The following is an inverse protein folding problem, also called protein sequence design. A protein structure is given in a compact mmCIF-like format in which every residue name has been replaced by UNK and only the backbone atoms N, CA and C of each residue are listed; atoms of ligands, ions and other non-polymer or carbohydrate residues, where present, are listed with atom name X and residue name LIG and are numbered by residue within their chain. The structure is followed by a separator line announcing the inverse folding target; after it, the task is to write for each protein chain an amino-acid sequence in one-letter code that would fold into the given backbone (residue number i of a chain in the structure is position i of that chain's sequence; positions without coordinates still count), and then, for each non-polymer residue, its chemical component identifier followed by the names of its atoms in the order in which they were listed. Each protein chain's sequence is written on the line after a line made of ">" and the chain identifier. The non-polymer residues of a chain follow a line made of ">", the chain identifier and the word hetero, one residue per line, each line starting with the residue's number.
data_IF_105578198165
#
_entry.id   IF_105578198165
#
_cell.length_a   1.000
_cell.length_b   1.000
_cell.length_c   1.000
_cell.angle_alpha   90.00
_cell.angle_beta   90.00
_cell.angle_gamma   90.00
#
_symmetry.space_group_name_H-M   'P 1'
#
loop_
_entity.id
_entity.type
_entity.pdbx_description
1 polymer ?
#
# COMPACT_ATOMS: atom_id res chain seq x y z
N UNK A 1 2.16 10.89 -6.82
CA UNK A 1 1.18 10.36 -6.46
C UNK A 1 0.77 9.71 -5.15
N UNK A 2 -0.07 9.22 -4.51
CA UNK A 2 -0.56 8.41 -3.06
C UNK A 2 -0.54 7.21 -3.86
N UNK A 3 -0.07 5.86 -3.45
CA UNK A 3 -0.84 4.78 -3.59
C UNK A 3 -1.10 4.15 -1.96
N UNK A 4 -2.33 3.50 -2.48
CA UNK A 4 -3.18 2.74 -1.07
C UNK A 4 -3.10 1.23 -1.92
N UNK A 5 -2.22 0.62 -0.64
CA UNK A 5 -1.96 -0.97 -0.97
C UNK A 5 -3.41 -1.32 -0.30
N UNK A 6 -4.43 -2.24 -0.67
CA UNK A 6 -5.76 -3.09 -0.72
C UNK A 6 -4.93 -4.61 -0.26
N UNK A 7 -5.38 -4.65 1.17
CA UNK A 7 -5.15 -6.68 1.38
C UNK A 7 -5.87 -6.99 1.21
N UNK A 8 -6.99 -7.20 0.97
CA UNK A 8 -8.52 -7.37 0.97
C UNK A 8 -9.43 -6.62 -0.02
N UNK A 9 -10.23 -7.39 -0.29
CA UNK A 9 -11.16 -6.25 -1.35
C UNK A 9 -12.05 -4.86 -0.45
N UNK A 10 -12.31 -5.44 0.68
CA UNK A 10 -13.97 -4.94 1.20
C UNK A 10 -13.56 -3.75 2.20
N UNK A 11 -11.39 -3.57 2.51
CA UNK A 11 -10.93 -2.53 3.40
C UNK A 11 -10.95 -1.37 1.80
N UNK A 12 -11.48 -0.46 2.09
CA UNK A 12 -11.19 1.09 1.05
C UNK A 12 -10.41 2.23 2.36
N UNK A 13 -9.44 2.65 1.38
CA UNK A 13 -8.94 3.83 1.91
C UNK A 13 -9.83 4.72 3.22
N UNK A 14 -10.97 4.74 3.01
CA UNK A 14 -12.06 5.75 4.15
C UNK A 14 -11.81 7.05 4.07
N UNK A 15 -11.54 7.86 4.83
CA UNK A 15 -11.26 9.14 5.17
C UNK A 15 -9.71 9.43 4.68
N UNK A 16 -8.57 8.70 4.44
CA UNK A 16 -7.58 9.03 4.19
C UNK A 16 -8.07 9.48 2.39
N UNK A 17 -8.70 8.66 1.66
CA UNK A 17 -9.19 9.06 0.17
C UNK A 17 -9.42 10.84 0.44
N UNK A 18 -10.44 11.26 1.06
CA UNK A 18 -10.35 12.09 1.05
C UNK A 18 -9.87 13.24 1.24
N UNK A 19 -9.15 13.00 2.62
CA UNK A 19 -7.48 13.61 3.06
C UNK A 19 -6.82 14.08 1.85
N UNK A 20 -6.45 12.79 1.21
CA UNK A 20 -5.30 12.89 0.13
C UNK A 20 -5.84 14.09 -0.87
N UNK A 21 -6.68 13.79 -1.12
CA UNK A 21 -7.34 14.63 -2.76
C UNK A 21 -7.77 15.61 -2.31
N UNK A 22 -7.81 16.61 -0.95
CA UNK A 22 -8.17 17.98 -0.40
C UNK A 22 -6.81 18.26 -0.38
N UNK A 23 -5.97 17.28 0.32
CA UNK A 23 -4.66 17.92 -0.05
C UNK A 23 -3.37 18.58 -1.49
N UNK A 24 -4.58 18.18 -2.48
CA UNK A 24 -3.80 18.18 -3.40
C UNK A 24 -3.41 16.87 -4.36
N UNK A 25 -3.40 15.76 -3.42
CA UNK A 25 -2.82 14.46 -4.34
C UNK A 25 -3.83 13.66 -5.34
N UNK A 26 -3.12 13.08 -5.91
CA UNK A 26 -3.77 12.08 -7.29
C UNK A 26 -3.70 10.92 -6.02
N UNK A 27 -4.82 9.97 -5.81
CA UNK A 27 -4.76 8.42 -5.40
C UNK A 27 -4.81 7.66 -5.92
N UNK A 28 -3.97 6.31 -5.92
CA UNK A 28 -4.34 5.39 -7.17
C UNK A 28 -4.60 4.20 -5.95
N UNK A 29 -5.20 3.11 -6.06
CA UNK A 29 -5.33 1.73 -5.39
C UNK A 29 -4.48 0.56 -5.92
N UNK A 30 -3.78 -0.38 -5.13
CA UNK A 30 -3.19 -1.50 -5.62
C UNK A 30 -3.71 -2.57 -5.12
N UNK A 31 -4.16 -3.37 -5.47
CA UNK A 31 -4.89 -4.90 -5.11
C UNK A 31 -4.03 -5.95 -4.88
N UNK A 32 -3.13 -5.48 -3.61
CA UNK A 32 -1.80 -6.34 -3.55
C UNK A 32 -2.37 -8.02 -3.26
N UNK A 33 -3.57 -8.32 -2.79
CA UNK A 33 -4.38 -9.79 -2.95
C UNK A 33 -4.43 -10.64 -4.02
N UNK A 34 -4.52 -9.21 -5.23
CA UNK A 34 -4.85 -10.02 -6.50
C UNK A 34 -3.57 -9.88 -7.04
N UNK A 35 -2.26 -9.76 -6.54
CA UNK A 35 -0.91 -9.78 -7.38
C UNK A 35 -0.80 -8.53 -8.05
N UNK A 36 -1.69 -7.82 -8.08
CA UNK A 36 -1.03 -6.55 -8.80
C UNK A 36 0.30 -6.06 -8.89
N UNK A 37 0.93 -5.22 -9.77
CA UNK A 37 2.16 -4.58 -9.26
C UNK A 37 2.28 -3.80 -8.66
N UNK A 38 3.16 -3.79 -7.61
CA UNK A 38 3.55 -2.53 -7.47
C UNK A 38 4.69 -1.49 -8.24
N UNK A 39 4.35 -0.07 -7.72
CA UNK A 39 4.86 0.67 -8.20
C UNK A 39 6.48 0.94 -7.45
N UNK A 40 7.36 1.67 -8.65
CA UNK A 40 8.62 1.68 -8.46
C UNK A 40 8.72 3.00 -7.30
N UNK A 41 9.73 2.84 -6.54
CA UNK A 41 9.26 4.27 -5.33
C UNK A 41 9.89 5.32 -5.90
N UNK A 42 10.42 5.70 -7.11
CA UNK A 42 10.09 6.98 -7.51
C UNK A 42 9.38 7.81 -8.30
N UNK A 43 8.05 6.59 -8.22
CA UNK A 43 6.73 6.91 -8.82
C UNK A 43 5.48 7.25 -7.89
N UNK A 44 6.36 7.10 -6.65
CA UNK A 44 5.40 6.89 -5.08
C UNK A 44 5.70 8.67 -4.18
N UNK A 45 4.86 9.38 -4.01
CA UNK A 45 5.05 10.20 -3.20
C UNK A 45 4.62 9.90 -1.84
N UNK A 46 4.44 9.12 -1.58
CA UNK A 46 3.76 8.33 -0.57
C UNK A 46 2.88 7.32 -0.35
N UNK A 47 3.26 6.46 0.83
CA UNK A 47 2.17 5.12 0.45
C UNK A 47 1.23 4.54 1.78
N UNK A 48 0.01 4.17 1.28
CA UNK A 48 -0.72 4.42 2.81
C UNK A 48 -1.17 2.29 2.23
N UNK A 49 -1.06 1.71 3.39
CA UNK A 49 -0.41 0.06 3.82
C UNK A 49 -2.16 0.05 4.42
N UNK A 50 -3.01 -0.34 3.82
CA UNK A 50 -4.22 -0.85 4.64
C UNK A 50 -4.19 -2.16 5.34
N UNK A 51 -5.28 -2.64 6.31
CA UNK A 51 -5.47 -3.82 6.81
C UNK A 51 -6.09 -4.85 6.59
N UNK A 52 -5.98 -6.73 6.56
CA UNK A 52 -6.42 -7.10 5.95
C UNK A 52 -6.74 -8.44 6.99
N UNK A 53 -7.43 -9.26 7.03
CA UNK A 53 -7.73 -10.24 7.78
C UNK A 53 -6.42 -11.62 7.86
N UNK A 54 -4.92 -11.28 7.39
CA UNK A 54 -4.07 -11.85 7.41
C UNK A 54 -3.29 -11.54 8.28
N UNK A 55 -2.64 -12.88 8.56
CA UNK A 55 -1.54 -12.64 9.90
C UNK A 55 -0.18 -12.55 8.56
N UNK A 56 0.60 -11.24 9.51
CA UNK A 56 2.25 -11.08 8.76
C UNK A 56 2.87 -12.15 8.79
N UNK A 57 2.88 -13.20 9.35
CA UNK A 57 3.50 -15.01 9.20
C UNK A 57 3.07 -15.58 7.83
N UNK A 58 2.04 -15.64 7.53
CA UNK A 58 1.03 -16.24 6.50
C UNK A 58 1.17 -16.37 4.86
N UNK A 59 2.77 -15.63 4.88
CA UNK A 59 3.09 -15.24 3.44
C UNK A 59 3.64 -16.59 2.69
N UNK A 60 3.64 -18.10 3.19
CA UNK A 60 2.90 -19.23 2.44
C UNK A 60 1.70 -19.19 1.63
N UNK A 61 0.96 -18.57 2.31
CA UNK A 61 -0.25 -18.59 2.14
C UNK A 61 -0.91 -17.55 1.09
N UNK A 62 -0.10 -16.29 1.36
CA UNK A 62 -0.46 -14.89 0.94
C UNK A 62 1.04 -14.15 0.51
N UNK A 63 0.97 -14.47 -0.67
CA UNK A 63 2.43 -14.64 -1.37
C UNK A 63 3.04 -13.07 -1.80
N UNK A 64 2.08 -12.30 -1.33
CA UNK A 64 1.87 -11.07 -1.93
C UNK A 64 2.35 -10.18 -0.69
N UNK A 65 2.27 -10.74 0.56
CA UNK A 65 2.87 -10.59 1.74
C UNK A 65 4.20 -9.78 1.84
N UNK A 66 4.69 -11.21 0.84
CA UNK A 66 6.55 -10.84 0.83
C UNK A 66 6.60 -9.61 -0.10
N UNK A 67 6.08 -9.24 -1.05
CA UNK A 67 6.27 -8.42 -2.01
C UNK A 67 5.76 -7.17 -1.57
N UNK A 68 4.98 -6.86 -0.97
CA UNK A 68 4.32 -5.76 0.11
C UNK A 68 5.55 -5.34 1.24
N UNK A 69 5.68 -6.42 1.98
CA UNK A 69 7.41 -6.15 2.63
C UNK A 69 8.41 -6.02 1.49
N UNK A 70 8.63 -6.11 1.06
CA UNK A 70 9.72 -5.82 0.18
C UNK A 70 9.70 -4.38 -0.38
N UNK A 71 8.37 -3.84 -0.80
CA UNK A 71 8.14 -2.85 -1.23
C UNK A 71 8.03 -1.17 -0.22
N UNK A 72 7.98 -2.30 1.13
CA UNK A 72 7.59 -1.02 2.26
C UNK A 72 9.50 -0.96 2.85
N UNK A 73 10.32 -1.57 2.69
CA UNK A 73 11.88 -1.97 2.75
C UNK A 73 12.39 -0.75 1.68
N UNK A 74 11.58 -0.50 0.22
CA UNK A 74 12.26 -0.11 -0.85
C UNK A 74 11.87 1.47 -0.53
N UNK A 75 10.78 1.69 -0.34
CA UNK A 75 10.09 3.18 0.01
C UNK A 75 11.11 3.66 1.57
N UNK A 76 11.07 3.06 2.80
CA UNK A 76 12.19 3.35 3.41
C UNK A 76 13.27 4.18 3.42
N UNK A 77 13.84 3.48 2.63
CA UNK A 77 15.19 2.84 1.95
C UNK A 77 15.64 4.38 1.00
N UNK A 78 14.44 4.94 0.45
CA UNK A 78 14.24 6.22 -0.46
C UNK A 78 13.82 7.57 0.45
N UNK A 79 13.87 7.44 1.79
CA UNK A 79 12.71 8.22 2.71
C UNK A 79 11.64 8.60 1.92
N UNK A 80 10.68 7.81 1.33
CA UNK A 80 9.11 8.15 0.80
C UNK A 80 8.69 7.75 1.93
N UNK A 81 7.45 8.97 2.72
CA UNK A 81 7.00 8.24 3.37
C UNK A 81 5.76 7.37 3.44
N UNK A 82 5.40 6.79 4.77
CA UNK A 82 4.38 5.65 4.46
C UNK A 82 3.87 5.56 6.05
N UNK A 83 2.17 5.31 5.63
CA UNK A 83 1.38 4.78 6.93
C UNK A 83 0.76 3.61 6.54
N UNK A 84 0.76 2.84 7.62
CA UNK A 84 -0.12 1.39 8.14
C UNK A 84 -1.17 1.32 8.96
N UNK A 85 -1.91 0.76 8.58
CA UNK A 85 -3.65 0.89 9.23
C UNK A 85 -3.12 -0.70 9.64
#
# INVERSE_FOLDING_TARGET
>A
MIFVIKNVEIEGAGTFSGFFKEAGFTVKEISAFRNERFPLPHECEGALFLGGPMNVYENQKYTFLRKEEKFMKSLLSQNIPLIGI
#
